data_IF_880127546630
#
_entry.id   IF_880127546630
#
_cell.length_a   1.000
_cell.length_b   1.000
_cell.length_c   1.000
_cell.angle_alpha   90.00
_cell.angle_beta   90.00
_cell.angle_gamma   90.00
#
_symmetry.space_group_name_H-M   'P 1'
#
loop_
_entity.id
_entity.type
_entity.pdbx_description
1 polymer ?
#
# COMPACT_ATOMS: atom_id res chain seq x y z
N UNK A 1 -4.71 11.55 -8.91
CA UNK A 1 -3.57 12.14 -7.91
C UNK A 1 -2.59 11.66 -8.12
N UNK A 2 -2.03 10.16 -8.33
CA UNK A 2 -1.05 9.44 -8.51
C UNK A 2 -0.27 9.72 -9.63
N UNK A 3 -1.48 10.01 -10.74
CA UNK A 3 -0.62 10.79 -12.41
C UNK A 3 -0.04 12.02 -11.72
N UNK A 4 -0.16 13.13 -10.98
CA UNK A 4 -0.07 13.99 -10.78
C UNK A 4 0.96 14.11 -9.96
N UNK A 5 1.08 12.82 -8.90
CA UNK A 5 2.57 12.83 -7.99
C UNK A 5 3.72 12.23 -8.87
N UNK A 6 3.29 11.73 -10.22
CA UNK A 6 4.44 11.22 -10.82
C UNK A 6 4.78 12.08 -12.15
N UNK A 7 4.08 13.03 -12.54
CA UNK A 7 4.56 13.91 -13.27
C UNK A 7 4.47 15.24 -13.29
N UNK A 8 4.35 15.62 -11.68
CA UNK A 8 4.17 16.66 -10.94
C UNK A 8 3.38 18.03 -12.10
N UNK A 9 2.20 18.11 -12.90
CA UNK A 9 1.23 18.61 -13.17
C UNK A 9 0.09 19.01 -12.50
N UNK A 10 -0.72 20.23 -12.21
CA UNK A 10 -1.65 20.78 -12.12
C UNK A 10 -2.94 19.13 -11.90
N UNK A 11 -3.92 19.53 -11.08
CA UNK A 11 -5.07 19.03 -11.35
C UNK A 11 -5.87 19.12 -12.64
N UNK A 12 -5.93 20.43 -13.10
CA UNK A 12 -6.50 20.93 -14.53
C UNK A 12 -5.72 19.81 -15.77
N UNK A 13 -4.29 20.36 -15.48
CA UNK A 13 -3.68 19.54 -16.66
C UNK A 13 -3.62 17.93 -16.48
N UNK A 14 -3.78 17.32 -15.73
CA UNK A 14 -4.21 16.04 -15.31
C UNK A 14 -5.35 15.86 -15.69
N UNK A 15 -6.52 16.46 -15.45
CA UNK A 15 -8.00 15.91 -15.67
C UNK A 15 -7.89 15.99 -17.27
N UNK A 16 -7.58 17.17 -17.91
CA UNK A 16 -7.68 17.13 -19.18
C UNK A 16 -6.65 16.27 -20.29
N UNK A 17 -5.15 15.82 -19.65
CA UNK A 17 -4.49 14.58 -20.11
C UNK A 17 -4.76 13.50 -19.90
N UNK A 18 -5.39 13.19 -18.61
CA UNK A 18 -6.42 11.67 -18.75
C UNK A 18 -8.00 11.41 -19.53
N UNK A 19 -8.39 12.34 -19.72
CA UNK A 19 -9.48 12.81 -20.59
C UNK A 19 -9.41 12.13 -21.98
N UNK A 20 -8.20 12.97 -22.71
CA UNK A 20 -7.46 12.45 -23.65
C UNK A 20 -6.77 11.64 -23.88
N UNK A 21 -6.50 10.73 -22.91
CA UNK A 21 -5.95 9.30 -23.36
C UNK A 21 -6.40 8.67 -23.37
N UNK A 22 -7.84 8.51 -22.63
CA UNK A 22 -8.76 7.23 -22.68
C UNK A 22 -10.51 7.73 -22.71
N UNK A 23 -10.72 8.28 -22.03
CA UNK A 23 -12.25 9.08 -21.54
C UNK A 23 -12.04 9.23 -20.65
N UNK A 24 -13.62 8.71 -19.89
CA UNK A 24 -14.41 8.56 -19.11
C UNK A 24 -13.34 7.00 -18.40
N UNK A 25 -13.47 5.93 -19.12
CA UNK A 25 -13.23 4.82 -18.75
C UNK A 25 -11.12 4.88 -18.12
N UNK A 26 -10.80 5.91 -18.54
CA UNK A 26 -9.62 6.12 -18.10
C UNK A 26 -9.38 6.21 -16.85
N UNK A 27 -10.15 6.89 -16.47
CA UNK A 27 -10.31 6.71 -14.60
C UNK A 27 -10.29 5.67 -13.56
N UNK A 28 -11.04 4.95 -14.01
CA UNK A 28 -11.43 3.62 -13.82
C UNK A 28 -10.41 2.30 -13.59
N UNK A 29 -8.81 2.99 -14.66
CA UNK A 29 -8.23 2.46 -14.98
C UNK A 29 -7.34 1.86 -13.52
N UNK A 30 -7.55 0.51 -13.06
CA UNK A 30 -6.75 -0.06 -11.59
C UNK A 30 -7.62 0.18 -10.53
N UNK A 31 -9.38 0.04 -11.15
CA UNK A 31 -9.67 -0.10 -9.63
C UNK A 31 -9.90 -1.48 -9.47
N UNK A 32 -10.10 -2.17 -9.88
CA UNK A 32 -10.08 -4.18 -9.62
C UNK A 32 -8.73 -4.10 -8.73
N UNK A 33 -7.37 -3.64 -8.65
CA UNK A 33 -6.49 -4.14 -8.22
C UNK A 33 -6.79 -2.78 -6.46
N UNK A 34 -7.19 -1.59 -6.25
CA UNK A 34 -7.68 -0.93 -5.76
C UNK A 34 -9.06 -1.65 -4.57
N UNK A 35 -9.68 -2.97 -5.58
CA UNK A 35 -10.96 -3.44 -4.25
C UNK A 35 -10.62 -4.18 -3.75
N UNK A 36 -9.23 -4.97 -4.47
CA UNK A 36 -8.41 -6.00 -3.55
C UNK A 36 -7.36 -5.15 -2.28
N UNK A 37 -6.98 -4.24 -2.55
CA UNK A 37 -6.08 -3.85 -2.03
C UNK A 37 -6.63 -2.95 -0.62
N UNK A 38 -7.96 -2.56 -0.27
CA UNK A 38 -8.44 -1.77 0.70
C UNK A 38 -8.46 -2.51 1.68
N UNK A 39 -9.64 -3.64 1.26
CA UNK A 39 -10.09 -4.68 2.28
C UNK A 39 -8.78 -5.69 2.67
N UNK A 40 -7.88 -5.75 2.15
CA UNK A 40 -6.29 -6.31 2.37
C UNK A 40 -5.97 -5.92 3.86
N UNK A 41 -5.70 -4.21 3.07
CA UNK A 41 -4.84 -3.31 3.93
C UNK A 41 -5.34 -3.09 5.45
N UNK A 42 -7.10 -3.25 5.40
CA UNK A 42 -7.95 -3.28 6.54
C UNK A 42 -7.99 -4.11 7.13
N UNK A 43 -7.95 -5.69 6.88
CA UNK A 43 -7.60 -6.80 7.87
C UNK A 43 -6.20 -6.92 8.08
N UNK A 44 -5.42 -6.60 7.16
CA UNK A 44 -3.98 -6.83 7.88
C UNK A 44 -3.51 -5.53 8.83
N UNK A 45 -4.36 -4.59 8.91
CA UNK A 45 -4.44 -3.50 9.60
C UNK A 45 -5.14 -3.65 11.59
N UNK A 46 -6.34 -4.18 11.24
CA UNK A 46 -7.11 -4.65 12.26
C UNK A 46 -6.39 -6.59 13.10
N UNK A 47 -5.55 -7.11 12.15
CA UNK A 47 -5.51 -8.53 12.71
C UNK A 47 -3.69 -8.18 13.25
N UNK A 48 -2.97 -7.75 12.82
CA UNK A 48 -1.66 -6.55 13.35
C UNK A 48 -1.94 -6.39 14.72
N UNK A 49 -2.91 -5.03 14.88
CA UNK A 49 -3.07 -4.41 16.09
C UNK A 49 -3.86 -5.58 17.00
N UNK A 50 -4.97 -6.27 16.76
CA UNK A 50 -5.78 -7.20 17.83
C UNK A 50 -5.04 -8.15 17.56
N UNK A 51 -4.75 -8.92 16.80
CA UNK A 51 -3.96 -10.23 17.27
C UNK A 51 -2.06 -9.89 17.96
N UNK A 52 -1.22 -9.04 17.89
CA UNK A 52 -0.55 -9.09 18.25
C UNK A 52 -0.70 -8.36 19.89
N UNK A 53 -1.65 -7.68 19.75
CA UNK A 53 -2.21 -7.07 21.14
C UNK A 53 -3.12 -8.40 22.15
N UNK A 54 -3.45 -8.87 21.37
CA UNK A 54 -4.13 -10.41 22.21
C UNK A 54 -3.22 -11.48 22.27
N UNK A 55 -2.24 -11.60 21.48
CA UNK A 55 -0.99 -12.64 21.39
C UNK A 55 -0.01 -12.25 22.62
N UNK A 56 0.25 -10.93 22.60
CA UNK A 56 0.83 -10.20 24.01
C UNK A 56 0.43 -10.02 25.57
N UNK A 57 -1.23 -10.15 25.10
CA UNK A 57 -2.00 -10.01 26.31
C UNK A 57 -2.21 -11.51 27.55
N UNK A 58 -1.83 -12.71 26.08
CA UNK A 58 -2.30 -14.01 26.68
C UNK A 58 -0.95 -14.83 27.37
N UNK A 59 0.33 -13.88 27.35
CA UNK A 59 1.63 -14.86 27.37
C UNK A 59 1.53 -14.07 28.64
N UNK A 60 1.79 -15.02 30.08
CA UNK A 60 1.95 -14.32 31.05
C UNK A 60 3.58 -13.47 31.60
N UNK A 61 4.31 -13.42 30.42
CA UNK A 61 5.63 -13.45 30.62
C UNK A 61 5.79 -12.22 29.71
N UNK A 62 4.60 -11.76 28.90
CA UNK A 62 4.47 -10.26 27.99
C UNK A 62 2.64 -9.88 28.54
N UNK A 63 2.37 -9.69 29.46
CA UNK A 63 0.85 -9.46 29.85
C UNK A 63 1.62 -7.63 30.41
N UNK A 64 2.10 -8.08 31.53
CA UNK A 64 2.53 -6.39 31.93
C UNK A 64 3.83 -5.71 32.07
N UNK A 65 3.86 -5.91 29.94
CA UNK A 65 4.76 -4.84 29.67
C UNK A 65 4.00 -4.27 29.56
N UNK A 66 4.72 -2.58 29.05
CA UNK A 66 4.23 -1.25 29.07
C UNK A 66 3.41 -1.68 27.74
N UNK A 67 2.18 -0.58 27.41
CA UNK A 67 1.45 -0.58 26.48
C UNK A 67 1.90 0.11 25.70
N UNK A 68 3.12 0.94 25.37
CA UNK A 68 3.83 1.42 24.46
C UNK A 68 4.53 0.39 23.36
N UNK A 69 5.69 -0.80 24.25
CA UNK A 69 6.14 -1.99 23.61
C UNK A 69 5.06 -3.09 22.97
N UNK A 70 3.95 -2.68 23.42
CA UNK A 70 2.80 -4.10 22.70
C UNK A 70 2.37 -3.59 21.48
N UNK A 71 2.21 -1.40 21.74
CA UNK A 71 2.08 -1.18 20.25
C UNK A 71 3.24 -1.01 19.47
N UNK A 72 4.50 -0.84 19.88
CA UNK A 72 5.60 -0.44 18.70
C UNK A 72 5.42 -2.20 17.89
N UNK A 73 5.37 -3.18 18.87
CA UNK A 73 4.96 -4.57 18.15
C UNK A 73 3.98 -4.43 17.25
N UNK A 74 2.59 -4.16 17.53
CA UNK A 74 1.54 -4.05 16.57
C UNK A 74 1.69 -3.45 15.04
N UNK A 75 2.79 -1.90 15.75
CA UNK A 75 3.05 -1.34 14.13
C UNK A 75 4.32 -1.68 13.43
N UNK A 76 4.73 -2.32 14.22
CA UNK A 76 6.00 -3.38 13.50
C UNK A 76 5.43 -4.05 12.56
N UNK A 77 4.23 -5.28 13.08
CA UNK A 77 3.45 -6.26 12.34
C UNK A 77 2.50 -5.38 11.10
N UNK A 78 1.78 -4.05 11.22
CA UNK A 78 1.30 -4.02 10.43
C UNK A 78 2.51 -3.25 9.03
N UNK A 79 3.49 -2.76 9.72
CA UNK A 79 4.66 -2.16 8.30
C UNK A 79 5.11 -3.61 7.48
N UNK A 80 5.23 -4.79 8.56
CA UNK A 80 5.66 -5.71 7.57
C UNK A 80 4.73 -6.39 6.74
N UNK A 81 3.29 -6.21 7.00
CA UNK A 81 1.88 -6.58 6.03
C UNK A 81 2.31 -5.60 5.39
N UNK A 82 2.69 -4.47 4.95
CA UNK A 82 2.59 -3.75 4.05
C UNK A 82 3.42 -4.16 2.84
N UNK A 83 4.51 -4.46 3.50
CA UNK A 83 5.54 -5.48 2.75
C UNK A 83 4.92 -6.24 1.60
N UNK A 84 4.11 -6.82 2.43
CA UNK A 84 3.81 -8.25 2.00
C UNK A 84 2.55 -7.85 0.56
N UNK A 85 1.86 -6.55 0.94
CA UNK A 85 0.73 -6.52 -0.13
C UNK A 85 1.31 -5.59 -0.71
N UNK A 86 2.43 -5.20 -0.61
CA UNK A 86 3.06 -4.32 -1.76
C UNK A 86 2.62 -4.20 -3.22
N UNK A 87 3.13 -5.81 -3.80
CA UNK A 87 2.98 -5.77 -4.85
C UNK A 87 1.77 -5.43 -5.97
N UNK A 88 0.87 -5.41 -4.85
CA UNK A 88 -0.74 -5.46 -5.49
C UNK A 88 -0.97 -3.96 -5.35
N UNK A 89 -0.51 -2.85 -4.28
CA UNK A 89 -0.09 -1.78 -4.79
C UNK A 89 0.25 -1.17 -5.53
N UNK A 90 1.93 -1.22 -5.93
CA UNK A 90 2.62 -1.38 -7.02
C UNK A 90 1.63 -1.77 -8.66
N UNK A 91 0.68 -2.38 -8.78
CA UNK A 91 -0.09 -3.03 -9.78
C UNK A 91 -0.72 -1.83 -9.74
N UNK A 92 -1.89 -1.61 -8.58
CA UNK A 92 -2.33 -0.43 -8.58
C UNK A 92 -2.24 0.69 -9.06
N UNK A 93 -1.15 1.35 -8.33
CA UNK A 93 -0.22 2.90 -8.65
C UNK A 93 0.16 2.42 -10.10
N UNK A 94 0.65 1.69 -10.62
CA UNK A 94 1.19 1.78 -12.17
C UNK A 94 0.22 1.81 -12.88
N UNK A 95 -0.95 1.02 -13.07
CA UNK A 95 -2.10 0.77 -13.65
C UNK A 95 -3.18 2.31 -13.70
N UNK A 96 -2.87 3.09 -12.83
CA UNK A 96 -3.25 4.29 -12.41
C UNK A 96 -2.79 5.36 -13.05
N UNK A 97 -1.64 5.22 -13.19
CA UNK A 97 -0.57 5.93 -13.75
C UNK A 97 -0.64 5.97 -15.29
N UNK A 98 -0.25 5.07 -15.61
CA UNK A 98 0.06 4.39 -17.15
C UNK A 98 -1.62 4.26 -17.98
N UNK A 99 -2.36 3.78 -17.12
CA UNK A 99 -3.73 2.89 -17.78
C UNK A 99 -3.46 1.82 -18.44
N UNK A 100 -2.38 1.24 -18.51
CA UNK A 100 -2.26 -0.15 -18.91
C UNK A 100 -1.67 -1.08 -17.63
N UNK A 101 -2.06 -2.77 -18.10
CA UNK A 101 -1.50 -3.76 -17.23
C UNK A 101 0.05 -4.40 -17.85
N UNK A 102 0.08 -4.04 -19.41
CA UNK A 102 0.92 -4.58 -19.84
C UNK A 102 2.61 -3.97 -19.79
N UNK A 103 2.27 -2.52 -18.64
CA UNK A 103 2.97 -1.73 -18.24
C UNK A 103 3.97 -2.43 -17.08
N UNK A 104 3.01 -3.04 -15.93
CA UNK A 104 3.61 -3.90 -14.86
C UNK A 104 4.60 -5.00 -15.39
N UNK A 105 3.64 -5.73 -16.50
CA UNK A 105 4.28 -7.08 -17.11
C UNK A 105 5.99 -6.58 -17.33
N UNK A 106 5.83 -5.55 -18.40
CA UNK A 106 7.85 -4.68 -19.04
C UNK A 106 8.36 -4.06 -17.59
N UNK A 107 7.58 -4.07 -16.64
CA UNK A 107 8.67 -3.57 -15.50
C UNK A 107 8.84 -4.93 -14.83
N UNK A 108 8.31 -5.52 -14.98
CA UNK A 108 8.81 -7.27 -13.93
C UNK A 108 9.61 -7.69 -15.46
N UNK A 109 9.64 -7.52 -16.56
CA UNK A 109 10.73 -8.37 -17.06
C UNK A 109 11.96 -7.69 -17.59
N UNK A 110 12.17 -6.55 -16.94
CA UNK A 110 12.89 -5.35 -17.22
C UNK A 110 14.11 -4.99 -15.91
N UNK A 111 13.23 -5.23 -14.62
CA UNK A 111 13.56 -5.08 -13.52
C UNK A 111 13.86 -6.41 -12.57
N UNK A 112 12.93 -7.75 -12.90
CA UNK A 112 12.59 -8.33 -12.18
C UNK A 112 11.68 -8.48 -11.52
N UNK A 113 10.97 -9.34 -10.80
CA UNK A 113 9.72 -9.70 -9.78
C UNK A 113 10.03 -8.86 -8.67
N UNK A 114 11.36 -8.67 -8.07
CA UNK A 114 11.25 -7.76 -6.76
C UNK A 114 10.75 -6.17 -7.06
N UNK A 115 11.36 -5.46 -8.30
CA UNK A 115 10.92 -4.08 -8.93
C UNK A 115 9.27 -3.75 -8.59
N UNK A 116 8.62 -4.88 -7.91
CA UNK A 116 6.71 -4.49 -7.17
C UNK A 116 7.39 -4.23 -5.95
N UNK A 117 8.61 -4.12 -5.14
CA UNK A 117 8.67 -3.85 -3.99
C UNK A 117 9.48 -2.43 -3.59
N UNK A 118 9.32 -2.50 -4.96
CA UNK A 118 10.14 -0.65 -4.82
C UNK A 118 9.21 0.62 -4.54
N UNK A 119 9.84 1.28 -3.14
CA UNK A 119 9.33 1.47 -1.86
C UNK A 119 8.54 1.37 -1.03
N UNK A 120 8.73 -0.30 -0.78
CA UNK A 120 8.25 -1.21 0.05
C UNK A 120 8.41 -0.85 1.58
N UNK A 121 9.87 -0.44 1.71
CA UNK A 121 10.37 0.31 3.16
C UNK A 121 9.76 1.29 3.37
N UNK A 122 9.87 2.54 2.43
CA UNK A 122 8.78 3.80 2.68
C UNK A 122 7.44 3.55 3.39
N UNK A 123 6.52 2.53 1.98
CA UNK A 123 5.53 2.82 2.77
C UNK A 123 5.37 1.72 4.19
N UNK A 124 6.10 0.94 4.45
CA UNK A 124 6.24 0.59 5.84
C UNK A 124 6.73 1.29 6.78
N UNK A 125 7.32 2.39 6.94
CA UNK A 125 7.80 3.42 7.25
C UNK A 125 6.85 4.31 7.73
N UNK A 126 5.95 4.56 6.43
CA UNK A 126 4.92 5.63 6.86
C UNK A 126 3.68 4.88 7.85
N UNK A 127 3.30 3.30 7.64
CA UNK A 127 2.80 2.87 8.13
C UNK A 127 3.17 2.51 9.31
N UNK A 128 4.31 2.62 9.87
CA UNK A 128 5.02 2.31 11.24
C UNK A 128 4.45 3.64 12.09
N UNK A 129 4.54 5.06 11.59
CA UNK A 129 4.46 6.13 12.25
C UNK A 129 3.35 6.32 12.06
N UNK A 130 2.45 6.02 10.84
CA UNK A 130 0.67 6.65 11.10
C UNK A 130 0.22 5.65 11.71
N UNK A 131 0.55 4.04 12.34
CA UNK A 131 -0.12 3.61 13.02
C UNK A 131 0.41 3.95 14.63
N UNK A 132 1.50 4.45 14.75
CA UNK A 132 1.84 4.89 16.40
C UNK A 132 0.86 5.53 16.80
N UNK A 133 -0.03 5.44 17.57
CA UNK A 133 -1.12 6.49 18.65
C UNK A 133 -0.11 7.70 18.90
#
# INVERSE_FOLDING_TARGET
>A
INYQYRNGTSFPVALRALYADGGIPRFYRGVLPALAQGPLSRFGDTAANTGILTMLNSLDATKDINIGFKTVAASTAAALFRIVIMPIDTVKTTMQVTGKFSNVVDKVKVNGPFALYNGSLAAASATFVGHYP
#
